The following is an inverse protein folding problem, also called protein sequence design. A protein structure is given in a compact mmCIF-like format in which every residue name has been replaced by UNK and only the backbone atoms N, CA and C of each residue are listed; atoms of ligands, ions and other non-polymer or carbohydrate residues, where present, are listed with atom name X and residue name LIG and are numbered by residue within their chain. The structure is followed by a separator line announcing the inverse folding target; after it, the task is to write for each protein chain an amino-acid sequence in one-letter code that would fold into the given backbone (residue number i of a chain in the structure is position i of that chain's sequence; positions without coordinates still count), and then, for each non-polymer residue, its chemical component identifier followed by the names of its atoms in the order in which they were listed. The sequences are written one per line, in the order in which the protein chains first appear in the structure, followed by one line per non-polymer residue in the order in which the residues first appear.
data_IF_949954512970
#
_entry.id   IF_949954512970
#
_cell.length_a   1.000
_cell.length_b   1.000
_cell.length_c   1.000
_cell.angle_alpha   90.00
_cell.angle_beta   90.00
_cell.angle_gamma   90.00
#
_symmetry.space_group_name_H-M   'P 1'
#
loop_
_entity.id
_entity.type
_entity.pdbx_description
1 polymer ?
#
# COMPACT_ATOMS: atom_id res chain seq x y z
N UNK A 1 0.98 22.60 -5.80
CA UNK A 1 0.63 21.43 -5.83
C UNK A 1 -1.18 21.31 -6.62
N UNK A 2 -1.83 21.46 -7.58
CA UNK A 2 -2.86 21.53 -8.08
C UNK A 2 -3.85 20.77 -6.88
N UNK A 3 -5.03 21.46 -6.60
CA UNK A 3 -6.34 21.08 -5.79
C UNK A 3 -6.94 19.86 -5.94
N UNK A 4 -6.91 19.54 -7.20
CA UNK A 4 -7.53 18.49 -8.43
C UNK A 4 -6.50 17.32 -7.88
N UNK A 5 -4.99 17.47 -7.74
CA UNK A 5 -4.58 16.02 -7.19
C UNK A 5 -4.07 15.70 -5.88
N UNK A 6 -4.55 16.41 -4.97
CA UNK A 6 -4.82 16.68 -3.62
C UNK A 6 -6.05 15.87 -3.38
N UNK A 7 -7.31 16.56 -4.18
CA UNK A 7 -8.32 15.51 -3.78
C UNK A 7 -8.20 13.92 -4.19
N UNK A 8 -7.77 13.73 -5.24
CA UNK A 8 -7.92 12.39 -6.15
C UNK A 8 -6.65 11.47 -4.77
N UNK A 9 -5.81 11.88 -4.46
CA UNK A 9 -4.59 11.32 -3.38
C UNK A 9 -5.65 11.13 -1.89
N UNK A 10 -6.73 12.20 -1.73
CA UNK A 10 -7.22 11.73 -0.55
C UNK A 10 -8.18 10.69 -0.88
N UNK A 11 -9.05 10.65 -2.00
CA UNK A 11 -9.66 10.03 -2.51
C UNK A 11 -9.19 8.56 -2.63
N UNK A 12 -7.86 8.21 -2.56
CA UNK A 12 -7.31 6.90 -2.71
C UNK A 12 -6.92 6.80 -1.09
N UNK A 13 -6.37 7.47 -0.40
CA UNK A 13 -6.11 7.13 0.89
C UNK A 13 -7.43 6.42 1.82
N UNK A 14 -8.84 6.81 1.08
CA UNK A 14 -10.44 6.66 1.73
C UNK A 14 -10.47 5.09 1.18
N UNK A 15 -10.12 5.23 -0.09
CA UNK A 15 -10.78 3.79 -1.04
C UNK A 15 -9.51 2.49 -0.69
N UNK A 16 -8.61 2.66 -0.16
CA UNK A 16 -7.56 1.97 0.51
C UNK A 16 -8.46 1.02 1.71
N UNK A 17 -9.30 1.83 2.18
CA UNK A 17 -10.09 0.78 3.44
C UNK A 17 -11.36 -0.51 2.90
N UNK A 18 -11.28 -0.36 1.26
CA UNK A 18 -12.08 -1.19 0.86
C UNK A 18 -11.61 -2.41 0.52
N UNK A 19 -12.28 -3.29 0.35
CA UNK A 19 -12.20 -4.72 -0.26
C UNK A 19 -11.77 -4.66 -1.49
N UNK A 20 -10.81 -4.13 -1.95
CA UNK A 20 -10.22 -3.96 -3.81
C UNK A 20 -9.87 -5.67 -4.13
N UNK A 21 -10.04 -6.84 -3.56
CA UNK A 21 -9.14 -7.97 -3.86
C UNK A 21 -9.47 -8.10 -5.41
N UNK A 22 -9.05 -8.90 -6.11
CA UNK A 22 -9.44 -8.86 -7.31
C UNK A 22 -10.09 -8.37 -8.68
N UNK A 23 -10.33 -7.05 -8.07
CA UNK A 23 -11.55 -6.31 -9.03
C UNK A 23 -10.59 -5.80 -11.03
N UNK A 24 -11.02 -6.60 -11.80
CA UNK A 24 -10.96 -6.23 -13.05
C UNK A 24 -11.24 -5.74 -13.90
N UNK A 25 -12.67 -5.61 -13.71
CA UNK A 25 -13.96 -4.70 -14.04
C UNK A 25 -14.16 -3.01 -13.30
N UNK A 26 -14.14 -2.20 -14.54
CA UNK A 26 -14.74 -0.79 -13.79
C UNK A 26 -15.50 -0.31 -12.96
N UNK A 27 -16.95 -1.62 -13.41
CA UNK A 27 -17.98 -1.58 -12.91
C UNK A 27 -18.00 -2.31 -11.26
N UNK A 28 -16.78 -3.46 -11.01
CA UNK A 28 -16.77 -4.06 -10.10
C UNK A 28 -16.26 -2.80 -9.22
N UNK A 29 -14.92 -1.89 -9.80
CA UNK A 29 -14.41 -0.84 -8.54
C UNK A 29 -15.60 -0.13 -8.01
N UNK A 30 -16.67 0.56 -9.46
CA UNK A 30 -17.37 1.50 -9.00
C UNK A 30 -18.03 0.72 -7.80
N UNK A 31 -18.47 -0.24 -8.36
CA UNK A 31 -19.97 -1.21 -7.21
C UNK A 31 -19.42 -1.07 -5.42
N UNK A 32 -17.82 -1.34 -5.58
CA UNK A 32 -17.26 -1.63 -4.38
C UNK A 32 -17.17 0.30 -3.86
N UNK A 33 -16.81 1.07 -4.49
CA UNK A 33 -16.57 2.10 -3.83
C UNK A 33 -17.35 3.09 -3.34
N UNK A 34 -18.87 2.73 -3.91
CA UNK A 34 -19.82 3.20 -3.72
C UNK A 34 -20.83 2.69 -2.43
N UNK A 35 -20.10 1.34 -2.21
CA UNK A 35 -20.47 0.59 -0.97
C UNK A 35 -19.81 1.04 0.41
N UNK A 36 -20.28 0.77 2.07
CA UNK A 36 -19.71 0.27 3.00
C UNK A 36 -17.87 -0.28 2.57
N UNK A 37 -17.59 0.42 3.40
CA UNK A 37 -17.02 1.67 4.15
C UNK A 37 -16.76 2.57 3.87
N UNK A 38 -16.74 2.78 2.40
CA UNK A 38 -16.04 4.35 1.58
C UNK A 38 -17.03 5.19 1.08
N UNK A 39 -18.31 4.77 0.86
CA UNK A 39 -19.82 5.16 0.72
C UNK A 39 -19.18 6.48 -0.28
N UNK A 40 -18.50 6.33 -1.44
CA UNK A 40 -18.65 7.44 -2.81
C UNK A 40 -19.58 7.52 -3.34
N UNK A 41 -20.30 8.92 -3.57
CA UNK A 41 -21.23 9.60 -4.89
C UNK A 41 -20.85 8.88 -6.08
N UNK A 42 -22.31 8.51 -6.79
CA UNK A 42 -22.12 7.98 -8.35
C UNK A 42 -20.94 8.83 -9.34
N UNK A 43 -21.01 9.76 -8.91
CA UNK A 43 -20.09 10.81 -9.53
C UNK A 43 -18.77 10.05 -8.96
N UNK A 44 -18.04 10.84 -8.09
CA UNK A 44 -16.82 9.93 -7.44
C UNK A 44 -16.68 8.70 -7.36
N UNK A 45 -17.30 8.04 -7.98
CA UNK A 45 -17.00 6.45 -8.00
C UNK A 45 -16.98 6.30 -9.93
N UNK A 46 -17.43 7.05 -10.72
CA UNK A 46 -17.50 6.92 -12.13
C UNK A 46 -16.30 7.92 -12.13
N UNK A 47 -15.94 8.65 -12.07
CA UNK A 47 -14.39 9.65 -12.27
C UNK A 47 -13.55 8.73 -11.74
N UNK A 48 -13.46 8.36 -10.34
CA UNK A 48 -12.05 7.63 -10.22
C UNK A 48 -11.82 6.31 -10.55
N UNK A 49 -13.17 5.83 -11.16
CA UNK A 49 -12.99 4.17 -11.60
C UNK A 49 -12.31 4.57 -13.67
N UNK A 50 -13.02 6.03 -14.09
CA UNK A 50 -12.80 6.64 -15.06
C UNK A 50 -11.12 6.52 -15.14
N UNK A 51 -10.50 7.18 -13.81
CA UNK A 51 -9.12 7.64 -14.36
C UNK A 51 -8.22 6.88 -14.13
N UNK A 52 -8.63 5.92 -12.99
CA UNK A 52 -7.43 4.96 -12.06
C UNK A 52 -7.88 3.68 -12.18
N UNK A 53 -7.14 2.67 -11.80
CA UNK A 53 -7.21 0.90 -12.03
C UNK A 53 -6.73 0.28 -10.73
N UNK A 54 -6.96 -0.62 -10.50
CA UNK A 54 -5.97 -1.23 -9.52
C UNK A 54 -4.95 -2.01 -10.18
N UNK A 55 -3.91 -1.51 -9.65
CA UNK A 55 -2.78 -2.27 -10.57
C UNK A 55 -2.23 -3.71 -9.74
N UNK A 56 -2.48 -3.35 -8.15
CA UNK A 56 -2.06 -4.71 -6.99
C UNK A 56 -2.78 -3.80 -5.65
N UNK A 57 -3.65 -5.45 -5.08
CA UNK A 57 -3.62 -5.17 -3.71
C UNK A 57 -3.46 -5.48 -3.39
N UNK A 58 -2.88 -5.63 -1.97
CA UNK A 58 -2.25 -6.76 -0.58
C UNK A 58 -3.69 -6.24 0.31
N UNK A 59 -4.18 -7.46 0.87
CA UNK A 59 -5.45 -8.01 1.90
C UNK A 59 -4.57 -7.50 2.77
N UNK A 60 -5.59 -7.55 4.13
CA UNK A 60 -5.30 -7.46 5.77
C UNK A 60 -4.16 -8.57 6.04
N UNK A 61 -3.13 -8.23 5.96
CA UNK A 61 -1.78 -9.35 7.08
C UNK A 61 -2.38 -9.21 8.34
N UNK A 62 -1.52 -10.26 9.09
CA UNK A 62 -1.53 -10.14 10.41
C UNK A 62 -1.39 -8.85 11.23
N UNK A 63 -0.71 -8.49 10.76
CA UNK A 63 0.24 -7.00 11.54
C UNK A 63 -0.80 -5.85 11.24
N UNK A 64 -1.89 -6.32 10.17
CA UNK A 64 -3.05 -5.23 9.80
C UNK A 64 -2.66 -4.13 8.78
N UNK A 65 -1.44 -4.68 8.01
CA UNK A 65 -0.83 -4.02 6.74
C UNK A 65 -1.82 -4.41 5.58
N UNK A 66 -1.98 -3.58 4.89
CA UNK A 66 -3.15 -3.68 3.89
C UNK A 66 -2.36 -2.15 3.09
N UNK A 67 -2.47 -2.69 1.45
CA UNK A 67 -2.47 -1.16 0.46
C UNK A 67 -2.79 -1.89 -0.58
N UNK A 68 -3.03 -0.59 -1.42
CA UNK A 68 -3.32 -0.86 -3.00
C UNK A 68 -2.87 -0.33 -3.73
N UNK A 69 -2.40 -0.53 -4.63
CA UNK A 69 -1.39 -0.06 -5.48
C UNK A 69 -2.20 0.33 -7.29
N UNK A 70 -2.48 1.59 -7.47
CA UNK A 70 -3.15 2.07 -8.61
C UNK A 70 -2.45 2.83 -9.69
N UNK A 71 -3.18 2.66 -10.71
CA UNK A 71 -2.36 3.16 -11.89
C UNK A 71 -3.22 3.79 -13.20
N UNK A 72 -2.85 4.66 -13.70
CA UNK A 72 -3.22 5.68 -14.05
C UNK A 72 -3.78 5.18 -15.14
N UNK A 73 -4.98 5.61 -15.90
CA UNK A 73 -5.37 4.54 -17.00
C UNK A 73 -5.11 5.80 -18.29
N UNK A 74 -4.93 6.70 -17.79
CA UNK A 74 -4.11 7.87 -18.75
C UNK A 74 -2.93 8.01 -19.21
N UNK A 75 -2.32 7.70 -17.91
CA UNK A 75 -0.85 7.70 -18.31
C UNK A 75 -0.21 6.07 -17.32
N UNK A 76 -0.10 5.59 -18.78
CA UNK A 76 0.35 3.90 -18.17
C UNK A 76 1.75 4.23 -17.34
N UNK A 77 2.14 3.27 -16.27
CA UNK A 77 2.99 3.38 -15.74
C UNK A 77 3.41 4.56 -14.75
N UNK A 78 2.30 5.46 -14.50
CA UNK A 78 2.49 6.61 -13.29
C UNK A 78 1.67 5.30 -12.64
N UNK A 79 1.83 5.81 -11.58
CA UNK A 79 1.71 4.84 -10.35
C UNK A 79 1.24 5.71 -8.41
N UNK A 80 -0.11 5.51 -8.05
CA UNK A 80 0.12 5.69 -6.65
C UNK A 80 -0.49 4.71 -5.68
N UNK A 81 0.45 4.72 -4.54
CA UNK A 81 0.40 3.00 -3.93
C UNK A 81 -0.42 4.51 -2.65
N UNK A 82 -1.93 3.35 -1.73
CA UNK A 82 -2.64 4.08 -0.78
C UNK A 82 -2.03 2.20 0.11
N UNK A 83 -2.12 3.33 1.13
CA UNK A 83 -1.27 2.32 2.83
C UNK A 83 -2.93 2.65 3.75
N UNK A 84 -3.89 1.85 4.01
CA UNK A 84 -5.09 1.59 4.80
C UNK A 84 -4.37 2.21 6.13
N UNK A 85 -5.21 3.06 6.91
CA UNK A 85 -5.11 3.02 8.25
C UNK A 85 -5.41 1.71 9.07
N UNK A 86 -5.52 2.36 10.63
CA UNK A 86 -5.78 0.97 11.39
C UNK A 86 -7.90 0.47 10.93
N UNK A 87 -8.33 -0.65 10.45
CA UNK A 87 -9.18 -0.27 10.37
C UNK A 87 -10.20 -0.37 11.55
N UNK A 88 -11.00 -0.17 11.95
CA UNK A 88 -12.21 -0.49 13.19
C UNK A 88 -11.74 0.50 14.60
N UNK A 89 -11.08 1.23 14.31
CA UNK A 89 -10.94 2.04 15.43
C UNK A 89 -11.49 4.07 15.48
N UNK A 90 -12.29 3.69 15.14
CA UNK A 90 -13.10 5.16 15.05
C UNK A 90 -13.30 5.27 16.53
N UNK A 91 -13.08 4.54 17.62
CA UNK A 91 -12.81 5.38 19.48
C UNK A 91 -11.24 4.93 19.65
N UNK A 92 -10.01 5.52 18.97
CA UNK A 92 -8.98 5.40 19.11
C UNK A 92 -7.98 6.69 19.17
N UNK A 93 -8.25 7.67 19.61
CA UNK A 93 -7.71 9.02 19.87
C UNK A 93 -6.88 9.15 20.43
N UNK A 94 -7.10 7.73 21.81
CA UNK A 94 -6.29 7.98 22.92
C UNK A 94 -5.39 6.65 23.07
N UNK A 95 -5.34 5.77 21.88
CA UNK A 95 -4.48 4.59 22.04
C UNK A 95 -3.86 4.16 20.59
N UNK A 96 -3.65 5.59 20.14
CA UNK A 96 -2.57 5.45 18.71
C UNK A 96 -1.24 5.43 19.29
N UNK A 97 -0.56 6.07 20.12
CA UNK A 97 0.14 6.03 21.13
C UNK A 97 0.69 4.67 21.80
N UNK A 98 -0.37 3.66 22.09
CA UNK A 98 -0.53 2.12 22.96
C UNK A 98 -0.16 1.58 21.81
N UNK A 99 -0.73 1.33 20.49
CA UNK A 99 -0.34 0.61 19.64
C UNK A 99 1.49 0.97 18.10
N UNK A 100 1.24 2.06 18.76
CA UNK A 100 2.48 2.24 18.67
C UNK A 100 3.95 1.98 19.07
N UNK A 101 3.58 1.79 20.45
CA UNK A 101 4.25 1.31 21.68
C UNK A 101 4.51 0.12 21.63
N UNK A 102 3.59 -1.02 21.01
CA UNK A 102 3.58 -2.18 21.29
C UNK A 102 4.52 -3.00 19.84
N UNK A 103 5.30 -2.50 19.19
CA UNK A 103 5.28 -2.76 17.79
C UNK A 103 4.91 -3.04 16.85
N UNK A 104 3.74 -3.20 16.79
CA UNK A 104 2.73 -3.12 15.45
C UNK A 104 3.14 -2.23 14.45
N UNK A 105 3.31 -1.40 14.60
CA UNK A 105 3.87 -0.43 13.36
C UNK A 105 5.02 -0.37 13.05
N UNK A 106 5.95 -1.27 13.71
CA UNK A 106 7.10 -1.48 13.55
C UNK A 106 6.99 -3.01 12.27
N UNK A 107 6.32 -3.49 12.58
CA UNK A 107 5.49 -5.17 11.63
C UNK A 107 4.77 -4.38 10.43
N UNK A 108 4.28 -3.52 10.37
CA UNK A 108 3.77 -2.87 9.41
C UNK A 108 4.26 -2.41 8.54
N UNK A 109 5.50 -2.02 9.04
CA UNK A 109 6.91 -1.21 8.17
C UNK A 109 7.57 -2.37 7.34
N UNK A 110 7.88 -3.48 7.98
CA UNK A 110 8.57 -4.82 7.37
C UNK A 110 7.50 -5.04 6.12
N UNK A 111 6.12 -5.14 6.51
CA UNK A 111 5.15 -5.98 5.97
C UNK A 111 5.07 -5.24 4.41
N UNK A 112 5.57 -3.55 4.86
CA UNK A 112 5.41 -2.39 3.76
C UNK A 112 6.62 -2.58 2.77
N UNK A 113 7.66 -2.49 3.32
CA UNK A 113 9.03 -2.53 3.25
C UNK A 113 9.05 -4.17 1.67
N UNK A 114 8.67 -5.42 2.50
CA UNK A 114 8.84 -6.55 1.95
C UNK A 114 7.87 -6.72 0.13
N UNK A 115 6.55 -5.88 0.85
CA UNK A 115 5.58 -5.84 0.15
C UNK A 115 6.10 -4.81 -1.11
N UNK A 116 6.68 -3.98 -0.88
CA UNK A 116 7.19 -2.95 -2.29
C UNK A 116 8.77 -3.36 -2.88
N UNK A 117 9.33 -4.13 -1.57
CA UNK A 117 10.04 -5.16 -2.79
C UNK A 117 9.89 -6.19 -3.60
N UNK A 118 8.72 -6.62 -3.26
CA UNK A 118 8.44 -8.16 -4.27
C UNK A 118 7.11 -7.29 -5.57
N UNK A 119 7.05 -5.74 -5.76
CA UNK A 119 6.33 -5.25 -6.73
C UNK A 119 7.28 -4.72 -7.79
N UNK A 120 8.37 -4.07 -6.83
CA UNK A 120 9.51 -3.40 -7.41
C UNK A 120 10.41 -4.45 -8.69
N UNK A 121 10.79 -5.58 -7.31
CA UNK A 121 11.97 -6.46 -8.29
C UNK A 121 11.27 -7.11 -9.80
N UNK A 122 12.30 -7.23 -10.53
CA UNK A 122 12.04 -7.33 -12.05
C UNK A 122 11.37 -8.78 -11.93
N UNK A 123 10.65 -8.68 -12.37
CA UNK A 123 9.24 -10.15 -12.70
C UNK A 123 10.36 -11.33 -12.58
N UNK A 124 10.17 -12.17 -12.16
CA UNK A 124 11.08 -13.54 -11.61
C UNK A 124 12.22 -13.65 -10.97
N UNK A 125 12.71 -12.28 -10.39
CA UNK A 125 13.95 -12.16 -9.92
C UNK A 125 13.99 -12.53 -8.01
N UNK A 126 14.83 -12.85 -7.66
CA UNK A 126 15.00 -12.89 -6.07
C UNK A 126 15.47 -11.41 -5.97
N UNK A 127 14.52 -11.24 -4.77
CA UNK A 127 14.85 -9.53 -3.73
C UNK A 127 14.80 -9.92 -2.48
N UNK A 128 15.26 -8.83 -1.79
CA UNK A 128 15.68 -8.57 -0.11
C UNK A 128 14.23 -8.25 0.40
N UNK A 129 14.24 -9.49 1.25
CA UNK A 129 13.15 -8.77 2.32
C UNK A 129 13.72 -8.53 3.99
N UNK A 130 12.80 -8.50 4.73
CA UNK A 130 13.18 -7.69 5.97
C UNK A 130 12.23 -9.07 6.87
N UNK A 131 12.83 -9.27 7.44
CA UNK A 131 12.62 -10.25 8.91
C UNK A 131 13.07 -9.70 9.83
N UNK A 132 12.13 -9.98 11.12
CA UNK A 132 12.41 -9.84 12.51
C UNK A 132 13.60 -11.00 12.85
N UNK A 133 14.34 -11.10 13.74
CA UNK A 133 15.29 -11.82 14.55
C UNK A 133 14.59 -12.45 15.58
N UNK A 134 14.57 -14.04 16.02
CA UNK A 134 13.66 -14.63 16.56
C UNK A 134 14.61 -14.21 18.14
N UNK A 135 16.09 -13.45 18.24
CA UNK A 135 16.35 -13.45 19.62
C UNK A 135 16.95 -11.62 19.66
N UNK A 136 15.98 -11.07 18.94
CA UNK A 136 16.27 -9.59 19.29
C UNK A 136 15.23 -8.93 18.18
N UNK A 137 13.63 -9.28 18.65
CA UNK A 137 11.98 -8.69 18.55
C UNK A 137 12.71 -7.00 17.86
N UNK A 138 13.46 -6.27 17.76
CA UNK A 138 13.48 -5.07 17.63
C UNK A 138 14.69 -4.89 16.52
N UNK A 139 15.61 -6.12 15.72
CA UNK A 139 16.49 -6.44 15.31
C UNK A 139 15.34 -6.56 14.48
N UNK A 140 16.21 -6.24 12.74
CA UNK A 140 15.62 -6.61 11.16
C UNK A 140 16.78 -7.39 10.70
N UNK A 141 16.77 -8.41 10.04
CA UNK A 141 17.76 -9.04 8.75
C UNK A 141 17.08 -8.83 7.59
N UNK A 142 18.13 -8.85 6.43
CA UNK A 142 17.90 -8.95 5.47
C UNK A 142 17.81 -10.27 5.26
N UNK A 143 17.23 -10.87 4.23
CA UNK A 143 16.92 -12.07 3.54
C UNK A 143 17.08 -12.17 2.12
N UNK A 144 17.14 -13.20 1.27
CA UNK A 144 16.73 -13.06 -0.25
C UNK A 144 15.16 -13.97 -0.22
N UNK A 145 14.26 -13.69 -0.86
CA UNK A 145 12.80 -13.96 -0.98
C UNK A 145 12.41 -15.40 -0.82
N UNK A 146 13.23 -15.88 -2.01
CA UNK A 146 13.66 -17.53 -2.17
C UNK A 146 14.10 -18.53 -0.29
N UNK A 147 14.77 -17.67 0.21
CA UNK A 147 15.38 -18.07 1.25
C UNK A 147 14.08 -17.88 2.10
N UNK A 148 13.00 -16.89 2.63
CA UNK A 148 11.85 -16.73 3.17
C UNK A 148 10.69 -17.54 3.14
N UNK A 149 10.03 -17.37 1.72
CA UNK A 149 9.05 -18.09 1.09
C UNK A 149 8.95 -19.18 1.00
N UNK A 150 10.21 -19.56 0.23
CA UNK A 150 10.58 -20.87 -0.58
C UNK A 150 10.37 -20.87 -1.88
N UNK A 151 10.81 -21.88 -3.12
CA UNK A 151 10.77 -21.59 -4.08
C UNK A 151 9.37 -21.79 -5.04
N UNK A 152 8.42 -22.38 -3.97
CA UNK A 152 7.01 -22.55 -4.54
C UNK A 152 6.20 -21.70 -4.39
N UNK A 153 6.70 -20.18 -3.42
CA UNK A 153 5.20 -19.77 -2.82
C UNK A 153 5.23 -18.66 -4.26
N UNK A 154 4.14 -18.25 -4.52
CA UNK A 154 4.38 -16.40 -5.80
C UNK A 154 5.08 -15.77 -5.37
N UNK A 155 5.41 -15.25 -3.57
CA UNK A 155 6.36 -14.21 -3.49
C UNK A 155 7.53 -14.24 -2.98
N UNK A 156 8.01 -16.05 -3.72
CA UNK A 156 9.45 -16.47 -3.88
C UNK A 156 10.15 -15.42 -4.57
N UNK A 157 9.76 -15.00 -5.85
CA UNK A 157 10.21 -14.17 -6.80
C UNK A 157 9.22 -12.62 -7.08
N UNK A 158 10.16 -11.48 -7.52
CA UNK A 158 9.51 -10.47 -8.04
C UNK A 158 8.46 -10.17 -8.78
N UNK A 159 7.40 -9.73 -8.59
CA UNK A 159 6.23 -9.32 -9.31
C UNK A 159 6.32 -9.07 -10.87
N UNK A 160 7.50 -7.46 -10.49
CA UNK A 160 7.71 -6.86 -11.85
C UNK A 160 7.10 -5.71 -11.93
N UNK A 161 5.61 -5.18 -11.26
CA UNK A 161 4.61 -4.26 -11.56
C UNK A 161 5.22 -3.23 -11.79
N UNK A 162 6.27 -2.45 -10.92
CA UNK A 162 6.66 -0.86 -11.14
C UNK A 162 8.14 -1.50 -11.29
N UNK A 163 8.72 -2.49 -11.41
CA UNK A 163 10.17 -1.94 -12.04
C UNK A 163 10.40 -0.75 -13.07
N UNK A 164 11.20 -0.03 -12.40
CA UNK A 164 11.64 0.70 -13.40
C UNK A 164 11.44 1.84 -13.42
N UNK A 165 10.55 2.50 -12.58
CA UNK A 165 9.89 3.61 -11.93
C UNK A 165 10.86 4.32 -11.28
N UNK A 166 10.82 6.28 -11.76
CA UNK A 166 11.87 7.01 -11.21
C UNK A 166 11.00 7.65 -10.12
N UNK A 167 9.29 7.59 -10.04
CA UNK A 167 8.69 8.31 -9.24
C UNK A 167 7.32 7.49 -9.11
N UNK A 168 6.91 8.00 -7.66
CA UNK A 168 5.25 7.39 -7.20
C UNK A 168 5.17 8.60 -5.79
N UNK A 169 4.17 8.69 -6.23
CA UNK A 169 2.76 9.38 -5.52
C UNK A 169 2.49 8.37 -3.96
N UNK A 170 2.55 8.60 -2.65
CA UNK A 170 2.05 7.65 -1.79
C UNK A 170 0.93 8.54 -0.72
N UNK A 171 -0.51 7.79 -0.76
CA UNK A 171 -0.99 8.49 0.08
C UNK A 171 -1.88 7.60 1.27
N UNK A 172 -1.76 7.92 2.17
CA UNK A 172 -2.48 7.00 3.28
C UNK A 172 -2.88 7.97 4.33
N UNK A 173 -4.04 7.41 5.67
CA UNK A 173 -4.88 8.06 6.23
C UNK A 173 -4.63 7.36 7.64
N UNK A 174 -4.37 8.12 8.83
CA UNK A 174 -3.95 8.13 9.98
C UNK A 174 -2.75 7.56 9.82
N UNK A 175 -2.52 5.73 10.58
CA UNK A 175 -1.51 5.13 10.68
C UNK A 175 -1.01 4.72 8.92
N UNK A 176 -1.92 4.94 8.02
CA UNK A 176 -1.27 4.38 6.50
C UNK A 176 -0.75 6.01 6.62
N UNK A 177 -0.85 6.80 7.04
CA UNK A 177 0.07 8.24 6.99
C UNK A 177 1.47 8.23 7.16
N UNK A 178 1.48 7.78 8.58
CA UNK A 178 2.54 6.99 8.83
C UNK A 178 3.68 6.29 8.21
N UNK A 179 2.82 5.17 7.19
CA UNK A 179 3.52 4.35 6.77
C UNK A 179 3.72 5.04 5.45
N UNK A 180 3.03 6.28 4.93
CA UNK A 180 3.39 6.79 3.66
C UNK A 180 4.66 7.34 3.52
N UNK A 181 4.86 8.10 5.09
CA UNK A 181 6.24 9.20 5.55
C UNK A 181 7.22 8.22 5.44
N UNK A 182 7.02 6.63 6.16
CA UNK A 182 8.05 6.14 6.40
C UNK A 182 9.22 5.38 5.33
N UNK A 183 7.73 5.41 3.93
CA UNK A 183 7.66 4.95 2.50
C UNK A 183 8.87 6.07 2.05
N UNK A 184 8.88 7.09 2.32
CA UNK A 184 9.65 8.22 1.38
C UNK A 184 10.71 8.03 2.28
N UNK A 185 10.94 7.68 3.34
CA UNK A 185 12.60 7.22 3.67
C UNK A 185 13.55 6.24 3.60
N UNK A 186 12.75 5.03 3.35
CA UNK A 186 13.04 3.79 2.83
C UNK A 186 13.35 3.37 1.33
N UNK A 187 12.64 3.95 0.72
CA UNK A 187 12.78 4.27 -0.90
C UNK A 187 12.59 5.28 -1.53
N UNK A 188 13.76 5.95 -1.44
CA UNK A 188 14.29 7.22 -1.96
C UNK A 188 14.81 7.28 -3.47
N UNK A 189 15.16 5.95 -3.98
CA UNK A 189 15.62 5.75 -5.16
C UNK A 189 14.62 6.32 -6.09
N UNK A 190 13.22 6.02 -5.71
CA UNK A 190 11.86 6.53 -6.65
C UNK A 190 11.58 7.47 -6.40
N UNK A 191 11.94 8.35 -5.98
CA UNK A 191 11.22 9.67 -5.51
C UNK A 191 10.05 9.88 -5.17
N UNK A 192 10.00 9.02 -3.88
CA UNK A 192 8.46 9.03 -3.53
C UNK A 192 8.01 10.78 -2.89
N UNK A 193 6.66 10.70 -2.99
CA UNK A 193 6.21 11.74 -2.15
C UNK A 193 5.09 11.25 -1.70
N UNK A 194 4.96 11.61 -0.54
CA UNK A 194 3.65 11.37 0.59
C UNK A 194 2.84 12.34 0.82
N UNK A 195 1.40 11.79 0.89
CA UNK A 195 0.67 12.56 1.19
C UNK A 195 -0.15 11.82 2.44
N UNK A 196 -0.51 12.68 3.49
CA UNK A 196 -0.39 12.26 4.40
C UNK A 196 -2.21 12.95 4.75
N UNK A 197 -2.97 12.50 5.70
CA UNK A 197 -4.43 12.46 5.83
C UNK A 197 -5.60 12.33 7.21
#
# INVERSE_FOLDING_TARGET
MEAGKLYQLAQMAEASYADLEATSSTQDLVDILAGDPINFSTYQTEEFAKNWKIAHHQPDMLSGFSATLFESREQPGNFVIAFRGTAGLMDLSADIFGIVGDGLAGRQIVDMYNYWQWLYAPAGSDYQVAVYTANAPDAVQLQTSTQLFGASDEKAKGLGVTTGIDHIDVAGHSLGGHLAAAFTRLFVDTDPVAYTF
#
